data_IF_733616058654
#
_entry.id   IF_733616058654
#
_cell.length_a   1.000
_cell.length_b   1.000
_cell.length_c   1.000
_cell.angle_alpha   90.00
_cell.angle_beta   90.00
_cell.angle_gamma   90.00
#
_symmetry.space_group_name_H-M   'P 1'
#
loop_
_entity.id
_entity.type
_entity.pdbx_description
1 polymer ?
#
# COMPACT_ATOMS: atom_id res chain seq x y z
N UNK A 1 22.57 -16.55 -19.24
CA UNK A 1 22.57 -15.51 -18.30
C UNK A 1 21.22 -15.21 -17.83
N UNK A 2 20.68 -14.61 -16.96
CA UNK A 2 19.10 -13.79 -16.29
C UNK A 2 19.73 -13.09 -16.33
N UNK A 3 18.59 -12.19 -16.73
CA UNK A 3 18.68 -10.53 -17.05
C UNK A 3 18.69 -10.13 -15.84
N UNK A 4 19.08 -8.61 -15.33
CA UNK A 4 18.81 -7.65 -14.37
C UNK A 4 17.05 -7.33 -14.22
N UNK A 5 16.76 -7.91 -13.43
CA UNK A 5 15.34 -7.42 -12.69
C UNK A 5 15.11 -6.03 -13.18
N UNK A 6 14.22 -5.28 -14.10
CA UNK A 6 13.95 -3.95 -14.33
C UNK A 6 13.32 -3.23 -12.92
N UNK A 7 14.44 -3.11 -12.08
CA UNK A 7 14.47 -2.60 -10.97
C UNK A 7 13.34 -1.26 -11.57
N UNK A 8 11.92 -1.49 -11.23
CA UNK A 8 11.16 -0.19 -11.55
C UNK A 8 11.72 1.07 -10.41
N UNK A 9 12.65 2.09 -11.39
CA UNK A 9 12.79 3.08 -10.63
C UNK A 9 11.96 3.89 -10.22
N UNK A 10 11.37 3.72 -8.40
CA UNK A 10 10.35 4.48 -7.89
C UNK A 10 10.80 5.43 -7.51
N UNK A 11 9.97 6.66 -7.93
CA UNK A 11 10.15 8.36 -7.39
C UNK A 11 10.09 8.25 -6.14
N UNK A 12 11.37 8.94 -5.47
CA UNK A 12 11.44 8.78 -4.36
C UNK A 12 11.01 9.08 -3.16
N UNK A 13 9.78 9.39 -3.32
CA UNK A 13 8.80 9.57 -1.83
C UNK A 13 7.40 8.76 -2.03
N UNK A 14 7.18 8.03 -2.80
CA UNK A 14 5.46 7.02 -2.86
C UNK A 14 5.72 5.72 -1.88
N UNK A 15 4.01 5.92 -1.85
CA UNK A 15 3.86 4.99 -0.86
C UNK A 15 3.53 3.91 -2.01
N UNK A 16 3.71 2.29 -1.90
CA UNK A 16 3.32 2.05 -3.06
C UNK A 16 2.56 0.69 -2.23
N UNK A 17 1.57 0.11 -2.79
CA UNK A 17 1.05 -0.83 -2.57
C UNK A 17 1.12 -1.78 -3.71
N UNK A 18 1.59 -3.25 -3.16
CA UNK A 18 2.07 -4.43 -4.80
C UNK A 18 1.03 -5.20 -4.51
N UNK A 19 0.06 -5.86 -5.07
CA UNK A 19 -1.10 -6.80 -5.02
C UNK A 19 -0.48 -8.24 -5.97
N UNK A 20 -0.92 -9.30 -5.18
CA UNK A 20 -0.37 -10.63 -5.90
C UNK A 20 -2.10 -10.69 -7.31
N UNK A 21 -1.84 -11.54 -7.63
CA UNK A 21 -2.93 -12.03 -8.62
C UNK A 21 -4.29 -12.09 -8.12
N UNK A 22 -4.49 -12.40 -7.08
CA UNK A 22 -5.75 -13.17 -6.62
C UNK A 22 -6.42 -11.32 -6.06
N UNK A 23 -5.27 -11.29 -5.13
CA UNK A 23 -5.72 -9.77 -4.35
C UNK A 23 -5.61 -8.81 -5.60
N UNK A 24 -5.70 -8.63 -6.75
CA UNK A 24 -5.52 -7.87 -7.69
C UNK A 24 -6.73 -7.60 -8.65
N UNK A 25 -7.27 -9.19 -8.99
CA UNK A 25 -8.71 -9.70 -9.11
C UNK A 25 -9.87 -8.82 -8.54
N UNK A 26 -9.54 -9.52 -7.43
CA UNK A 26 -10.59 -8.51 -6.10
C UNK A 26 -10.63 -6.83 -6.02
N UNK A 27 -9.60 -6.56 -6.07
CA UNK A 27 -9.30 -4.86 -6.59
C UNK A 27 -9.80 -4.49 -7.68
N UNK A 28 -9.71 -5.30 -8.62
CA UNK A 28 -10.53 -5.01 -10.21
C UNK A 28 -11.99 -5.13 -9.99
N UNK A 29 -12.17 -6.19 -9.43
CA UNK A 29 -13.94 -6.23 -9.06
C UNK A 29 -14.25 -4.81 -8.37
N UNK A 30 -13.85 -4.43 -7.60
CA UNK A 30 -14.35 -3.39 -6.38
C UNK A 30 -13.01 -2.00 -6.75
N UNK A 31 -12.49 -1.76 -8.11
CA UNK A 31 -11.84 -0.32 -7.85
C UNK A 31 -12.12 0.83 -7.55
N UNK A 32 -13.30 1.04 -7.66
CA UNK A 32 -13.81 2.83 -7.83
C UNK A 32 -14.20 2.44 -5.97
N UNK A 33 -14.64 1.35 -5.35
CA UNK A 33 -14.71 1.03 -4.10
C UNK A 33 -13.42 1.62 -3.18
N UNK A 34 -12.47 0.58 -3.68
CA UNK A 34 -10.92 0.63 -3.16
C UNK A 34 -10.16 1.77 -3.22
N UNK A 35 -10.10 2.50 -4.43
CA UNK A 35 -10.13 3.68 -4.88
C UNK A 35 -10.52 5.43 -3.59
N UNK A 36 -11.71 5.07 -3.44
CA UNK A 36 -12.39 5.75 -2.80
C UNK A 36 -12.31 5.79 -1.19
N UNK A 37 -11.58 4.28 -0.83
CA UNK A 37 -11.52 4.32 0.95
C UNK A 37 -10.05 4.58 0.77
N UNK A 38 -9.02 4.86 -0.47
CA UNK A 38 -8.02 5.26 0.10
C UNK A 38 -7.61 6.53 -0.06
N UNK A 39 -8.40 7.18 -0.85
CA UNK A 39 -8.08 8.58 -0.94
C UNK A 39 -8.92 9.50 0.49
N UNK A 40 -10.22 8.35 1.20
CA UNK A 40 -10.78 9.07 2.72
C UNK A 40 -9.67 8.86 3.28
N UNK A 41 -8.94 7.83 3.05
CA UNK A 41 -7.57 6.87 4.00
C UNK A 41 -6.43 8.03 4.45
N UNK A 42 -6.13 8.49 2.97
CA UNK A 42 -5.14 10.00 3.20
C UNK A 42 -5.85 11.59 3.72
N UNK A 43 -6.76 11.94 3.06
CA UNK A 43 -7.66 12.51 3.84
C UNK A 43 -7.60 12.73 5.31
N UNK A 44 -8.07 11.67 5.74
CA UNK A 44 -8.06 11.38 7.27
C UNK A 44 -6.81 11.41 7.93
N UNK A 45 -5.54 10.93 7.19
CA UNK A 45 -4.23 11.12 7.93
C UNK A 45 -3.99 12.21 7.74
N UNK A 46 -4.53 13.15 6.92
CA UNK A 46 -4.14 14.70 6.76
C UNK A 46 -4.48 15.21 7.71
N UNK A 47 -5.51 15.16 7.31
CA UNK A 47 -6.61 15.58 9.37
C UNK A 47 -6.12 15.53 10.12
N UNK A 48 -5.97 14.06 10.58
CA UNK A 48 -5.57 13.75 11.90
C UNK A 48 -4.30 14.01 12.26
N UNK A 49 -3.14 13.94 11.53
CA UNK A 49 -1.85 14.05 11.71
C UNK A 49 -1.30 14.97 11.15
N UNK A 50 -1.97 15.99 10.15
CA UNK A 50 -1.15 16.72 9.81
C UNK A 50 -0.06 16.32 8.17
N UNK A 51 -0.07 15.36 8.23
CA UNK A 51 0.74 14.49 7.32
C UNK A 51 -0.34 14.67 6.11
N UNK A 52 0.49 14.96 5.12
CA UNK A 52 0.41 15.38 4.00
C UNK A 52 1.28 13.57 3.14
N UNK A 53 0.27 12.81 2.65
CA UNK A 53 1.10 11.43 1.89
C UNK A 53 0.56 12.00 0.06
N UNK A 54 1.62 11.84 -0.34
CA UNK A 54 1.59 11.70 -1.91
C UNK A 54 0.26 10.68 -2.34
N UNK A 55 0.11 10.61 -3.86
CA UNK A 55 -0.99 9.38 -4.14
C UNK A 55 -0.34 7.97 -3.92
N UNK A 56 -1.09 7.01 -3.14
CA UNK A 56 -0.58 5.49 -2.83
C UNK A 56 -0.75 5.28 -4.33
N UNK A 57 0.42 4.76 -5.21
CA UNK A 57 0.51 3.85 -6.11
C UNK A 57 0.13 2.56 -5.40
N UNK A 58 -0.65 1.70 -6.38
CA UNK A 58 -0.95 0.08 -6.71
C UNK A 58 -0.81 -0.51 -7.68
N UNK A 59 0.27 -1.61 -7.45
CA UNK A 59 0.79 -2.17 -8.48
C UNK A 59 0.47 -3.66 -8.73
N UNK A 60 -0.07 -4.10 -9.49
CA UNK A 60 0.45 -5.91 -9.86
C UNK A 60 1.48 -5.86 -9.91
N UNK A 61 1.89 -7.22 -8.99
CA UNK A 61 3.65 -7.78 -8.93
C UNK A 61 3.36 -9.55 -8.94
N UNK A 62 3.28 -9.69 -10.38
CA UNK A 62 4.00 -11.10 -10.64
C UNK A 62 4.57 -12.00 -9.82
N UNK A 63 5.63 -11.23 -8.84
CA UNK A 63 6.65 -12.17 -7.94
C UNK A 63 6.19 -12.11 -6.70
N UNK A 64 5.08 -11.67 -6.60
CA UNK A 64 4.50 -12.10 -5.23
C UNK A 64 3.32 -13.25 -5.34
N UNK A 65 3.54 -14.09 -4.38
CA UNK A 65 2.33 -15.00 -4.06
C UNK A 65 0.74 -14.17 -4.43
N UNK A 66 0.05 -15.27 -5.17
CA UNK A 66 -1.16 -14.15 -5.48
C UNK A 66 -2.46 -13.95 -4.13
N UNK A 67 -2.56 -14.37 -3.01
CA UNK A 67 -2.92 -13.56 -2.07
C UNK A 67 -2.07 -12.79 -0.75
N UNK A 68 -1.26 -11.93 -1.44
CA UNK A 68 0.00 -11.32 -0.60
C UNK A 68 0.21 -9.94 -1.51
N UNK A 69 -0.25 -9.00 -0.11
CA UNK A 69 -0.21 -7.21 -0.45
C UNK A 69 0.55 -7.19 0.40
N UNK A 70 1.62 -6.13 -0.13
CA UNK A 70 3.09 -5.66 0.26
C UNK A 70 2.79 -4.04 0.40
N UNK A 71 2.90 -3.06 1.54
CA UNK A 71 2.94 -1.92 1.46
C UNK A 71 4.54 -1.33 1.67
N UNK A 72 4.76 -0.78 0.69
CA UNK A 72 6.63 -0.19 0.82
C UNK A 72 6.16 0.91 0.86
N UNK A 73 7.04 1.98 0.87
CA UNK A 73 7.65 2.93 0.82
C UNK A 73 9.12 3.47 0.02
N UNK A 74 9.50 4.18 -0.73
CA UNK A 74 10.66 4.24 -1.39
C UNK A 74 11.52 2.90 -1.75
N UNK A 75 10.54 1.70 -1.99
CA UNK A 75 11.08 0.09 -2.74
C UNK A 75 11.12 -0.42 -1.09
N UNK A 76 11.31 0.15 0.01
CA UNK A 76 11.02 -0.76 1.50
C UNK A 76 9.99 -1.21 2.00
N UNK A 77 9.98 -2.31 2.13
CA UNK A 77 8.82 -2.95 2.74
C UNK A 77 8.76 -2.27 3.94
N UNK A 78 7.26 -1.67 4.26
CA UNK A 78 6.68 -1.26 5.22
C UNK A 78 5.99 -2.89 5.97
N UNK A 79 5.44 -3.18 5.08
CA UNK A 79 3.94 -4.19 5.16
C UNK A 79 3.99 -5.41 4.54
N UNK A 80 4.04 -6.72 4.76
CA UNK A 80 3.47 -7.82 4.42
C UNK A 80 2.12 -8.31 5.01
N UNK A 81 0.83 -8.59 4.21
CA UNK A 81 -0.22 -9.39 4.77
C UNK A 81 -0.71 -10.31 3.58
N UNK A 82 -0.79 -11.36 4.26
CA UNK A 82 -1.36 -12.19 3.43
C UNK A 82 -3.17 -12.64 3.57
N UNK A 83 -3.58 -12.67 2.37
CA UNK A 83 -5.04 -12.13 2.38
C UNK A 83 -6.15 -13.56 2.20
N UNK A 84 -6.83 -14.28 2.60
CA UNK A 84 -6.91 -16.03 2.51
C UNK A 84 -8.42 -15.67 2.15
N UNK A 85 -9.11 -14.92 2.62
CA UNK A 85 -10.46 -14.55 1.67
C UNK A 85 -10.85 -13.20 1.69
N UNK A 86 -11.46 -12.53 0.95
CA UNK A 86 -12.17 -10.89 0.54
C UNK A 86 -13.53 -11.04 0.83
N UNK A 87 -13.62 -10.69 2.04
CA UNK A 87 -14.84 -10.58 3.09
C UNK A 87 -14.69 -9.14 3.31
N UNK A 88 -15.53 -8.33 3.04
CA UNK A 88 -15.93 -6.79 3.58
C UNK A 88 -15.21 -6.41 4.69
N UNK A 89 -15.08 -7.43 5.82
CA UNK A 89 -14.38 -7.08 6.80
C UNK A 89 -13.11 -7.14 6.60
N UNK A 90 -12.74 -8.73 6.45
CA UNK A 90 -11.13 -8.03 5.65
C UNK A 90 -10.46 -6.84 5.14
N UNK A 91 -11.37 -6.64 4.18
CA UNK A 91 -10.55 -5.56 3.58
C UNK A 91 -10.71 -3.69 4.14
N UNK A 92 -12.02 -4.21 5.32
CA UNK A 92 -11.61 -2.77 6.36
C UNK A 92 -10.68 -2.83 7.27
N UNK A 93 -10.23 -3.94 7.58
CA UNK A 93 -9.35 -4.59 8.30
C UNK A 93 -7.99 -4.09 7.69
N UNK A 94 -8.04 -4.33 6.32
CA UNK A 94 -6.84 -4.00 5.47
C UNK A 94 -6.18 -2.66 5.31
N UNK A 95 -7.26 -2.19 5.19
CA UNK A 95 -7.03 -0.54 5.12
C UNK A 95 -6.98 0.27 6.48
N UNK A 96 -7.37 -0.41 7.44
CA UNK A 96 -6.68 -0.11 8.90
C UNK A 96 -5.18 -0.21 9.18
N UNK A 97 -5.01 -1.68 9.06
CA UNK A 97 -3.41 -2.13 9.08
C UNK A 97 -3.04 -1.11 8.53
N UNK A 98 -2.95 -0.47 6.87
CA UNK A 98 -2.19 0.57 5.98
C UNK A 98 -2.18 1.51 6.22
N UNK A 99 -3.47 2.16 7.13
CA UNK A 99 -3.45 3.41 7.63
C UNK A 99 -2.52 3.61 9.12
N UNK A 100 -2.39 2.56 9.73
CA UNK A 100 -1.58 2.53 10.65
C UNK A 100 0.08 2.61 10.24
N UNK A 101 0.37 2.14 9.27
CA UNK A 101 1.64 1.01 9.08
C UNK A 101 2.22 2.29 8.50
N UNK A 102 1.29 3.32 7.57
CA UNK A 102 1.89 4.72 6.85
C UNK A 102 2.05 5.84 7.68
N UNK A 103 0.80 5.78 8.76
CA UNK A 103 1.14 7.12 9.91
C UNK A 103 2.35 6.64 10.70
N UNK A 104 2.60 4.91 11.17
CA UNK A 104 4.07 4.74 12.26
C UNK A 104 5.37 5.27 11.23
N UNK A 105 5.38 4.73 10.14
CA UNK A 105 6.29 4.88 9.05
C UNK A 105 6.51 6.54 9.02
N UNK A 106 5.41 7.58 8.41
CA UNK A 106 5.13 8.96 8.23
C UNK A 106 6.45 9.36 9.85
N UNK A 107 5.12 9.42 11.41
CA UNK A 107 5.94 9.76 12.06
C UNK A 107 7.10 9.55 12.53
N UNK A 108 7.75 7.98 12.18
CA UNK A 108 9.63 7.40 12.22
C UNK A 108 10.02 8.80 11.57
N UNK A 109 9.83 9.39 10.10
CA UNK A 109 10.24 9.87 9.67
C UNK A 109 10.63 11.76 10.14
N UNK A 110 9.46 12.02 10.36
CA UNK A 110 9.25 13.56 10.98
C UNK A 110 9.95 13.70 12.16
N UNK A 111 10.31 12.62 13.31
CA UNK A 111 11.18 12.36 14.15
C UNK A 111 12.90 12.17 13.69
N UNK A 112 13.13 11.89 12.80
CA UNK A 112 14.48 11.62 12.44
C UNK A 112 14.79 12.71 11.17
N UNK A 113 13.91 13.82 10.68
CA UNK A 113 14.56 14.54 10.42
C UNK A 113 14.78 16.03 11.27
N UNK A 114 14.07 15.98 12.65
CA UNK A 114 14.58 17.04 13.62
C UNK A 114 15.53 16.44 14.19
#
# INVERSE_FOLDING_TARGET
MPQPHQQISFKKDDYVISLGFDVLCLFRLKEQFCLKHIKKMREAIKEENSLEIKPIRIIDDLYLPHNIVILSYKDNPLMGLEFNDVTKKEYKKLIKRIKKAIIKDAQLRFAAEN
#
